data_IF_093094091361
#
_entry.id   IF_093094091361
#
_cell.length_a   1.000
_cell.length_b   1.000
_cell.length_c   1.000
_cell.angle_alpha   90.00
_cell.angle_beta   90.00
_cell.angle_gamma   90.00
#
_symmetry.space_group_name_H-M   'P 1'
#
loop_
_entity.id
_entity.type
_entity.pdbx_description
1 polymer ?
#
# COMPACT_ATOMS: atom_id res chain seq x y z
N UNK A 1 -17.03 13.18 12.43
CA UNK A 1 -16.07 14.23 12.46
C UNK A 1 -14.44 14.03 11.45
N UNK A 2 -14.26 14.51 11.09
CA UNK A 2 -12.90 13.85 11.04
C UNK A 2 -11.54 14.58 12.24
N UNK A 3 -10.66 13.94 12.85
CA UNK A 3 -9.74 14.10 13.87
C UNK A 3 -8.44 14.19 13.33
N UNK A 4 -7.80 15.46 13.66
CA UNK A 4 -6.30 15.52 13.38
C UNK A 4 -5.41 14.61 14.49
N UNK A 5 -4.65 14.39 13.54
CA UNK A 5 -3.14 13.33 14.60
C UNK A 5 -1.68 14.18 13.92
N UNK A 6 -1.26 14.29 15.12
CA UNK A 6 0.02 15.39 14.56
C UNK A 6 1.35 14.57 14.83
N UNK A 7 2.02 13.81 13.95
CA UNK A 7 3.21 13.24 14.30
C UNK A 7 4.50 13.94 14.07
N UNK A 8 5.04 14.44 14.81
CA UNK A 8 6.32 14.95 14.99
C UNK A 8 7.66 13.95 14.36
N UNK A 9 8.77 14.41 13.66
CA UNK A 9 9.60 14.38 13.13
C UNK A 9 10.65 14.56 12.84
N UNK A 10 12.29 13.76 13.08
CA UNK A 10 13.27 14.52 12.65
C UNK A 10 13.32 15.24 12.11
N UNK A 11 14.31 16.39 12.00
CA UNK A 11 14.61 17.56 10.98
C UNK A 11 15.55 16.77 9.93
N UNK A 12 14.65 16.98 8.99
CA UNK A 12 15.41 16.43 7.33
C UNK A 12 16.99 16.77 7.25
N UNK A 13 17.55 17.49 8.14
CA UNK A 13 18.82 17.59 7.60
C UNK A 13 19.55 16.81 8.69
N UNK A 14 18.77 15.93 9.74
CA UNK A 14 19.32 14.56 10.28
C UNK A 14 18.72 13.59 9.57
N UNK A 15 18.35 13.85 8.24
CA UNK A 15 18.23 12.63 7.42
C UNK A 15 18.43 12.20 6.43
N UNK A 16 18.93 11.18 5.60
CA UNK A 16 19.19 10.76 4.26
C UNK A 16 17.92 10.78 3.16
N UNK A 17 18.28 10.64 2.21
CA UNK A 17 17.46 10.14 0.99
C UNK A 17 18.02 9.24 -0.07
N UNK A 18 18.15 8.01 -0.49
CA UNK A 18 18.60 7.63 -1.56
C UNK A 18 17.69 6.82 -2.27
N UNK A 19 17.91 6.51 -3.78
CA UNK A 19 17.00 6.10 -4.47
C UNK A 19 18.11 4.97 -5.04
N UNK A 20 17.30 3.25 -4.79
CA UNK A 20 17.61 2.37 -5.02
C UNK A 20 16.76 1.56 -5.71
N UNK A 21 17.89 0.77 -7.02
CA UNK A 21 17.35 0.27 -8.11
C UNK A 21 17.70 -1.22 -7.67
N UNK A 22 16.35 -1.90 -7.88
CA UNK A 22 15.97 -3.50 -7.35
C UNK A 22 16.63 -4.54 -8.82
N UNK A 23 17.99 -4.84 -8.26
CA UNK A 23 18.72 -5.81 -9.40
C UNK A 23 17.83 -7.03 -10.10
N UNK A 24 17.91 -6.85 -11.58
CA UNK A 24 16.93 -7.72 -12.00
C UNK A 24 17.16 -9.09 -12.35
N UNK A 25 18.47 -9.42 -12.40
CA UNK A 25 19.64 -10.37 -12.05
C UNK A 25 19.41 -11.20 -10.96
N UNK A 26 18.54 -10.77 -10.08
CA UNK A 26 18.52 -11.17 -8.83
C UNK A 26 17.32 -12.60 -8.84
N UNK A 27 17.56 -13.71 -8.55
CA UNK A 27 16.64 -15.03 -8.26
C UNK A 27 15.15 -13.92 -7.72
N UNK A 28 14.43 -14.40 -8.89
CA UNK A 28 12.91 -14.05 -9.13
C UNK A 28 11.83 -14.46 -7.95
N UNK A 29 11.25 -14.09 -6.96
CA UNK A 29 10.89 -14.70 -5.65
C UNK A 29 9.25 -14.73 -6.84
N UNK A 30 8.40 -16.26 -6.68
CA UNK A 30 7.41 -16.44 -7.55
C UNK A 30 6.16 -15.55 -7.66
N UNK A 31 6.37 -15.01 -6.23
CA UNK A 31 4.94 -13.92 -6.07
C UNK A 31 5.53 -12.48 -6.49
N UNK A 32 6.84 -12.43 -7.16
CA UNK A 32 6.65 -11.19 -7.98
C UNK A 32 7.10 -11.24 -9.32
N UNK A 33 6.19 -11.43 -10.77
CA UNK A 33 6.46 -12.23 -11.49
C UNK A 33 6.83 -10.64 -12.62
N UNK A 34 7.03 -10.01 -11.76
CA UNK A 34 7.22 -8.31 -13.27
C UNK A 34 8.18 -7.91 -12.64
N UNK A 35 9.65 -6.88 -13.21
CA UNK A 35 9.98 -6.05 -12.55
C UNK A 35 9.45 -4.56 -11.90
N UNK A 36 8.14 -4.57 -12.00
CA UNK A 36 7.57 -3.83 -11.36
C UNK A 36 7.00 -4.62 -9.95
N UNK A 37 6.66 -5.75 -9.61
CA UNK A 37 6.29 -6.38 -8.63
C UNK A 37 7.48 -6.57 -7.56
N UNK A 38 8.91 -6.84 -8.58
CA UNK A 38 10.15 -6.81 -7.93
C UNK A 38 10.52 -6.15 -7.06
N UNK A 39 10.31 -4.58 -7.27
CA UNK A 39 10.42 -3.66 -7.05
C UNK A 39 9.97 -3.30 -5.66
N UNK A 40 8.81 -3.42 -5.58
CA UNK A 40 7.68 -3.29 -4.55
C UNK A 40 7.98 -4.57 -3.29
N UNK A 41 8.38 -6.15 -3.85
CA UNK A 41 8.61 -6.65 -2.55
C UNK A 41 9.82 -6.27 -2.32
N UNK A 42 10.78 -5.83 -2.99
CA UNK A 42 12.38 -5.02 -2.44
C UNK A 42 12.00 -4.09 -1.15
N UNK A 43 11.32 -2.95 -1.81
CA UNK A 43 11.25 -2.06 -1.27
C UNK A 43 9.88 -2.48 0.87
N UNK A 44 9.33 -3.42 0.46
CA UNK A 44 8.67 -3.99 1.50
C UNK A 44 9.84 -4.99 2.23
N UNK A 45 10.19 -5.78 2.00
CA UNK A 45 11.62 -6.29 2.85
C UNK A 45 12.31 -5.62 3.09
N UNK A 46 12.66 -4.50 2.54
CA UNK A 46 13.63 -3.34 3.40
C UNK A 46 12.66 -2.97 5.12
N UNK A 47 11.75 -2.17 4.45
CA UNK A 47 10.48 -1.85 5.27
C UNK A 47 9.81 -2.90 6.80
N UNK A 48 10.15 -4.07 6.11
CA UNK A 48 9.83 -5.16 7.34
C UNK A 48 11.00 -5.50 8.19
N UNK A 49 12.75 -5.50 7.71
CA UNK A 49 13.85 -5.45 8.12
C UNK A 49 14.20 -4.63 8.95
N UNK A 50 13.61 -3.52 8.96
CA UNK A 50 14.46 -2.32 9.68
C UNK A 50 13.44 -1.47 10.25
N UNK A 51 13.93 -0.64 11.41
CA UNK A 51 12.39 0.42 11.52
C UNK A 51 13.21 1.69 12.05
N UNK A 52 14.33 2.35 11.12
CA UNK A 52 14.62 3.12 11.10
C UNK A 52 14.93 3.78 9.57
N UNK A 53 13.64 3.14 8.68
CA UNK A 53 13.55 2.91 7.42
C UNK A 53 12.41 3.74 6.87
N UNK A 54 12.09 4.82 6.20
CA UNK A 54 10.55 4.72 5.73
C UNK A 54 11.09 4.41 3.80
N UNK A 55 10.52 4.11 3.09
CA UNK A 55 10.42 3.37 1.58
C UNK A 55 8.99 3.99 1.20
N UNK A 56 9.34 4.07 -0.39
CA UNK A 56 8.04 3.63 -1.39
C UNK A 56 8.71 3.10 -2.26
N UNK A 57 7.96 2.19 -3.56
CA UNK A 57 8.46 1.95 -4.58
C UNK A 57 7.78 3.25 -5.16
N UNK A 58 9.02 4.03 -6.54
CA UNK A 58 8.55 4.52 -7.19
C UNK A 58 7.44 4.48 -8.20
N UNK A 59 6.78 5.66 -8.83
CA UNK A 59 5.78 5.33 -9.00
C UNK A 59 5.79 5.43 -10.38
N UNK A 60 6.77 5.72 -11.45
CA UNK A 60 7.04 5.89 -12.61
C UNK A 60 7.84 5.03 -13.00
N UNK A 61 9.12 5.06 -12.41
CA UNK A 61 10.25 3.66 -12.75
C UNK A 61 9.88 2.39 -12.48
N UNK A 62 10.00 1.39 -13.10
CA UNK A 62 9.44 0.18 -12.58
C UNK A 62 10.82 -0.92 -11.65
N UNK A 63 11.97 -0.28 -11.30
CA UNK A 63 12.61 -0.91 -10.61
C UNK A 63 13.27 -0.02 -9.68
N UNK A 64 13.06 1.45 -9.43
CA UNK A 64 13.75 2.44 -8.34
C UNK A 64 12.68 2.07 -6.94
N UNK A 65 13.60 2.42 -5.96
CA UNK A 65 13.01 2.53 -4.54
C UNK A 65 13.08 3.48 -3.83
N UNK A 66 12.39 4.17 -3.27
CA UNK A 66 12.72 5.46 -3.15
C UNK A 66 12.86 5.59 -1.13
N UNK A 67 14.41 5.99 -0.52
CA UNK A 67 14.33 5.06 0.62
C UNK A 67 14.77 6.38 1.72
N UNK A 68 14.13 6.59 2.90
CA UNK A 68 14.26 7.46 3.81
C UNK A 68 15.36 6.96 4.85
N UNK A 69 16.68 7.54 5.16
CA UNK A 69 17.17 6.69 6.59
C UNK A 69 17.43 8.19 7.54
N UNK A 70 17.86 7.94 8.53
CA UNK A 70 18.56 8.81 9.62
C UNK A 70 20.07 8.86 9.20
N UNK A 71 20.66 10.19 8.72
CA UNK A 71 22.24 10.57 9.07
C UNK A 71 22.92 9.98 10.45
N UNK A 72 23.04 9.26 11.39
CA UNK A 72 23.53 9.07 12.82
C UNK A 72 24.37 7.95 12.47
N UNK A 73 25.13 7.81 12.87
CA UNK A 73 26.12 6.48 13.32
C UNK A 73 26.44 5.45 12.30
N UNK A 74 25.57 4.58 12.48
CA UNK A 74 26.09 3.54 11.23
C UNK A 74 25.05 3.14 10.64
N UNK A 75 23.56 4.05 10.21
CA UNK A 75 22.36 3.74 10.15
C UNK A 75 23.04 3.78 8.49
N UNK A 76 23.93 4.63 7.97
CA UNK A 76 24.05 4.02 6.40
C UNK A 76 24.33 2.85 6.23
N UNK A 77 25.58 2.56 7.40
CA UNK A 77 26.41 1.06 6.98
C UNK A 77 25.03 -0.26 6.89
N UNK A 78 24.63 0.53 8.20
CA UNK A 78 23.43 -1.03 8.31
C UNK A 78 22.17 -0.96 7.24
N UNK A 79 22.26 0.36 6.35
CA UNK A 79 21.10 0.47 5.16
C UNK A 79 22.01 -0.36 4.43
N UNK A 80 23.19 -0.26 3.74
CA UNK A 80 24.01 -0.53 2.83
C UNK A 80 24.09 -2.24 2.67
N UNK A 81 24.40 -2.62 4.14
CA UNK A 81 24.03 -4.11 4.42
C UNK A 81 22.78 -4.92 3.90
N UNK A 82 21.46 -4.11 4.30
CA UNK A 82 20.11 -4.08 3.36
C UNK A 82 20.21 -3.98 2.25
N UNK A 83 20.89 -3.67 1.30
CA UNK A 83 21.41 -3.35 0.08
C UNK A 83 21.72 -4.66 -0.43
N UNK A 84 23.37 -5.27 -0.04
CA UNK A 84 23.81 -6.26 -0.31
C UNK A 84 22.73 -7.36 -0.13
N UNK A 85 22.04 -7.56 1.22
CA UNK A 85 21.08 -8.53 1.61
C UNK A 85 20.18 -8.88 0.71
N UNK A 86 19.42 -7.58 -0.03
CA UNK A 86 18.12 -7.79 -0.78
C UNK A 86 18.83 -7.23 -2.43
N UNK A 87 20.02 -7.24 -2.71
CA UNK A 87 20.29 -7.07 -4.37
C UNK A 87 19.27 -5.39 -5.06
N UNK A 88 19.76 -4.06 -3.88
CA UNK A 88 19.65 -3.72 -4.12
C UNK A 88 20.97 -2.48 -4.79
N UNK A 89 20.65 -1.93 -5.47
CA UNK A 89 21.63 -0.94 -5.79
C UNK A 89 21.36 0.29 -5.34
N UNK A 90 22.43 1.25 -4.71
CA UNK A 90 21.90 2.44 -4.25
C UNK A 90 22.49 3.30 -6.21
N UNK A 91 21.60 4.66 -6.28
CA UNK A 91 21.19 5.18 -7.76
C UNK A 91 21.94 6.95 -7.12
N UNK A 92 23.05 6.64 -7.77
CA UNK A 92 23.76 8.19 -6.80
C UNK A 92 23.79 8.45 -5.85
N UNK A 93 24.10 10.14 -5.63
CA UNK A 93 24.40 10.61 -4.03
C UNK A 93 23.33 10.24 -3.19
N UNK A 94 23.40 10.42 -1.81
CA UNK A 94 22.63 10.67 -0.49
C UNK A 94 22.05 12.03 -0.99
N UNK A 95 20.65 12.22 -0.77
CA UNK A 95 19.95 13.29 -1.34
C UNK A 95 19.61 13.80 0.01
N UNK A 96 18.75 15.53 0.14
CA UNK A 96 18.34 16.12 0.80
C UNK A 96 16.84 15.72 1.19
N UNK A 97 15.81 15.58 1.97
CA UNK A 97 14.70 14.56 1.99
C UNK A 97 13.97 16.08 1.85
N UNK A 98 13.00 15.72 1.03
CA UNK A 98 11.66 16.76 0.48
C UNK A 98 10.36 16.39 1.24
N UNK A 99 9.79 17.54 1.22
CA UNK A 99 7.80 17.02 1.78
C UNK A 99 7.40 16.13 1.11
N UNK A 100 7.57 15.91 -0.22
CA UNK A 100 6.78 15.13 -0.97
C UNK A 100 7.34 13.92 -1.16
N UNK A 101 8.56 13.47 -1.09
CA UNK A 101 9.19 12.49 -0.95
C UNK A 101 8.94 11.78 0.71
N UNK A 102 8.81 12.71 1.43
CA UNK A 102 8.52 12.27 3.16
C UNK A 102 7.31 12.04 2.77
N UNK A 103 6.38 12.35 2.69
CA UNK A 103 4.84 12.35 2.74
C UNK A 103 4.26 10.54 1.67
N UNK A 104 5.25 10.49 0.60
CA UNK A 104 4.87 9.58 -0.06
C UNK A 104 5.56 7.67 0.80
N UNK A 105 6.92 8.57 1.10
CA UNK A 105 7.44 6.82 2.23
C UNK A 105 6.55 6.73 3.17
N UNK A 106 6.17 7.50 3.76
CA UNK A 106 5.89 7.89 5.21
C UNK A 106 4.33 6.64 5.22
N UNK A 107 3.64 7.37 4.10
CA UNK A 107 1.97 7.13 3.69
C UNK A 107 2.39 5.26 3.37
N UNK A 108 3.07 4.85 1.98
CA UNK A 108 3.50 3.63 2.25
C UNK A 108 3.70 3.06 3.12
N UNK A 109 5.26 3.29 4.01
CA UNK A 109 5.54 2.52 4.94
C UNK A 109 4.35 2.43 6.29
N UNK A 110 3.29 3.05 6.48
CA UNK A 110 2.62 2.92 7.31
C UNK A 110 1.64 2.11 7.14
N UNK A 111 1.02 2.08 5.80
CA UNK A 111 0.03 1.26 4.87
C UNK A 111 0.84 0.05 4.93
N UNK A 112 2.48 -0.49 4.78
CA UNK A 112 2.66 -1.53 4.52
C UNK A 112 2.74 -2.70 5.93
N UNK A 113 3.35 -1.38 7.04
CA UNK A 113 3.15 -1.89 8.66
C UNK A 113 1.86 -2.47 8.67
N UNK A 114 0.60 -1.62 8.70
CA UNK A 114 -0.75 -1.59 8.99
C UNK A 114 -1.19 -3.06 8.73
N UNK A 115 -0.94 -3.29 7.68
CA UNK A 115 -1.65 -4.87 7.00
C UNK A 115 -0.83 -6.11 7.96
N UNK A 116 -2.18 -6.79 7.74
CA UNK A 116 -3.15 -6.89 7.53
C UNK A 116 -4.31 -6.38 8.31
N UNK A 117 -3.98 -5.77 9.72
CA UNK A 117 -4.86 -5.77 10.45
C UNK A 117 -6.18 -4.18 9.54
N UNK A 118 -5.44 -3.31 9.03
CA UNK A 118 -5.79 -2.40 8.32
C UNK A 118 -5.10 -2.25 6.75
N UNK A 119 -5.84 -3.10 6.18
CA UNK A 119 -5.90 -2.78 4.79
C UNK A 119 -6.05 -1.45 4.06
N UNK A 120 -5.06 -1.03 3.08
CA UNK A 120 -5.12 0.38 1.94
C UNK A 120 -6.48 -0.28 1.22
N UNK A 121 -7.14 0.71 0.92
CA UNK A 121 -8.25 0.67 -0.08
C UNK A 121 -8.42 1.70 -0.93
N UNK A 122 -8.60 1.79 -2.40
CA UNK A 122 -8.53 3.01 -2.65
C UNK A 122 -7.02 3.64 -2.35
N UNK A 123 -6.85 5.04 -2.58
CA UNK A 123 -6.27 5.85 -2.53
C UNK A 123 -5.98 6.90 -1.20
N UNK A 124 -7.03 6.51 0.16
CA UNK A 124 -7.30 6.89 1.09
C UNK A 124 -7.82 6.30 2.25
N UNK A 125 -8.42 5.27 2.09
CA UNK A 125 -9.20 3.86 2.80
C UNK A 125 -8.77 3.25 3.23
N UNK A 126 -8.78 3.01 4.74
CA UNK A 126 -8.30 1.40 5.41
C UNK A 126 -9.13 0.70 5.81
N UNK A 127 -9.48 -0.60 5.42
CA UNK A 127 -10.18 -1.16 6.59
C UNK A 127 -9.80 -2.13 7.50
N UNK A 128 -10.63 -2.05 8.65
CA UNK A 128 -10.49 -2.96 9.55
C UNK A 128 -10.67 -4.57 9.67
N UNK A 129 -9.47 -4.93 8.45
CA UNK A 129 -10.43 -6.67 8.59
C UNK A 129 -9.53 -7.13 7.91
N UNK A 130 -8.42 -7.87 8.41
CA UNK A 130 -7.73 -9.15 7.98
C UNK A 130 -8.05 -9.96 6.73
N UNK A 131 -9.24 -10.35 6.92
CA UNK A 131 -10.18 -11.37 6.07
C UNK A 131 -11.23 -10.44 5.05
N UNK A 132 -11.23 -8.88 5.31
CA UNK A 132 -11.92 -8.27 4.55
C UNK A 132 -12.67 -8.76 3.28
N UNK A 133 -11.60 -9.54 2.35
CA UNK A 133 -12.11 -10.25 1.14
C UNK A 133 -12.98 -11.31 0.90
N UNK A 134 -13.12 -12.16 2.37
CA UNK A 134 -13.68 -13.02 1.79
C UNK A 134 -15.18 -12.81 3.24
N UNK A 135 -15.30 -11.82 4.19
CA UNK A 135 -16.23 -11.47 5.24
C UNK A 135 -17.37 -10.77 4.17
N UNK A 136 -18.48 -11.19 4.63
CA UNK A 136 -19.38 -10.34 4.06
C UNK A 136 -20.31 -9.42 4.74
N UNK A 137 -20.50 -8.24 4.40
CA UNK A 137 -21.32 -6.88 4.82
C UNK A 137 -20.42 -5.86 5.06
N UNK A 138 -21.21 -5.06 5.80
CA UNK A 138 -20.22 -3.39 6.22
C UNK A 138 -19.15 -3.85 7.10
N UNK A 139 -17.93 -3.15 6.82
CA UNK A 139 -16.44 -3.12 7.45
C UNK A 139 -16.69 -1.76 7.90
N UNK A 140 -15.88 -2.13 9.46
CA UNK A 140 -15.05 -0.70 10.00
C UNK A 140 -13.96 -0.30 9.25
N UNK A 141 -13.82 0.89 8.47
CA UNK A 141 -12.97 1.82 7.96
C UNK A 141 -12.55 2.95 8.20
N UNK A 142 -11.37 3.68 7.96
CA UNK A 142 -11.11 5.06 8.33
C UNK A 142 -10.39 5.57 6.70
N UNK A 143 -11.30 6.78 6.11
CA UNK A 143 -10.41 7.57 5.24
C UNK A 143 -9.87 8.37 5.75
N UNK A 144 -8.52 8.57 5.46
CA UNK A 144 -6.76 9.20 5.85
C UNK A 144 -6.35 9.81 4.93
N UNK A 145 -6.33 11.14 4.81
CA UNK A 145 -5.82 12.10 5.09
C UNK A 145 -4.36 12.54 5.18
N UNK A 146 -3.34 13.23 4.58
CA UNK A 146 -2.13 13.68 5.80
C UNK A 146 -1.37 14.90 4.69
N UNK A 147 -1.22 15.73 5.63
CA UNK A 147 -0.56 16.38 4.85
C UNK A 147 1.15 17.06 5.46
N UNK A 148 2.12 17.62 5.31
CA UNK A 148 2.93 17.82 6.03
C UNK A 148 3.74 19.26 6.37
N UNK A 149 3.65 19.91 6.97
CA UNK A 149 4.41 21.00 7.70
C UNK A 149 4.73 21.44 8.62
N UNK A 150 6.27 22.12 8.53
CA UNK A 150 6.84 22.54 9.37
C UNK A 150 7.46 21.25 10.57
N UNK A 151 7.91 20.11 9.65
CA UNK A 151 8.26 19.18 10.84
C UNK A 151 7.03 18.43 11.41
N UNK A 152 6.24 18.58 11.12
CA UNK A 152 5.11 17.66 11.76
C UNK A 152 4.23 17.06 10.10
N UNK A 153 4.22 15.73 10.30
CA UNK A 153 2.74 15.04 9.57
C UNK A 153 1.47 15.11 10.55
N UNK A 154 0.62 15.85 9.74
CA UNK A 154 -0.79 15.68 9.51
C UNK A 154 -1.78 14.99 9.38
N UNK A 155 -2.18 13.81 10.41
CA UNK A 155 -3.31 12.96 10.07
C UNK A 155 -4.48 13.53 10.20
N UNK A 156 -5.52 13.49 9.09
CA UNK A 156 -6.73 13.73 9.17
C UNK A 156 -7.56 12.17 9.19
N UNK A 157 -7.95 11.87 10.25
CA UNK A 157 -9.10 10.57 10.37
C UNK A 157 -10.38 10.62 10.49
N UNK A 158 -10.84 9.87 9.55
CA UNK A 158 -12.47 10.36 9.74
C UNK A 158 -12.86 8.99 9.28
N UNK A 159 -13.67 7.89 10.68
CA UNK A 159 -13.98 6.77 10.45
C UNK A 159 -15.00 6.62 9.91
N UNK A 160 -15.43 5.17 8.91
CA UNK A 160 -16.56 5.24 8.06
C UNK A 160 -16.80 3.85 8.20
N UNK A 161 -17.85 3.54 7.46
CA UNK A 161 -18.19 2.16 7.00
C UNK A 161 -17.99 1.94 5.62
N UNK A 162 -17.48 0.68 5.34
CA UNK A 162 -17.09 0.37 4.27
C UNK A 162 -17.54 -1.04 3.57
N UNK A 163 -18.52 -0.73 2.72
CA UNK A 163 -18.95 -1.90 2.35
C UNK A 163 -18.53 -2.19 0.47
N UNK A 164 -18.13 -3.36 0.83
CA UNK A 164 -17.66 -3.93 -0.54
C UNK A 164 -18.50 -4.93 -1.40
N UNK A 165 -19.64 -4.28 -2.40
CA UNK A 165 -20.28 -4.62 -3.20
C UNK A 165 -20.02 -5.93 -3.73
N UNK A 166 -20.48 -6.87 -3.73
CA UNK A 166 -20.03 -8.45 -3.93
C UNK A 166 -20.88 -8.79 -4.33
N UNK A 167 -20.61 -9.23 -6.21
CA UNK A 167 -22.10 -9.71 -6.76
C UNK A 167 -21.33 -11.03 -7.18
N UNK A 168 -22.01 -12.55 -6.72
CA UNK A 168 -21.83 -13.80 -7.03
C UNK A 168 -21.76 -13.88 -8.06
N UNK A 169 -22.41 -13.04 -9.53
CA UNK A 169 -22.76 -13.65 -10.70
C UNK A 169 -21.24 -13.38 -11.32
N UNK A 170 -21.11 -14.50 -12.04
CA UNK A 170 -19.75 -14.42 -13.23
C UNK A 170 -19.79 -13.29 -13.84
N UNK A 171 -18.25 -12.74 -14.04
CA UNK A 171 -18.01 -11.25 -15.27
C UNK A 171 -18.25 -12.37 -16.77
N UNK A 172 -18.45 -11.10 -17.44
CA UNK A 172 -18.39 -11.09 -18.74
C UNK A 172 -17.39 -10.61 -19.28
N UNK A 173 -16.65 -11.55 -20.58
CA UNK A 173 -15.80 -10.83 -21.17
C UNK A 173 -16.16 -9.33 -21.63
N UNK A 174 -15.15 -8.44 -21.93
CA UNK A 174 -15.62 -6.82 -22.13
C UNK A 174 -16.24 -6.06 -21.13
N UNK A 175 -16.99 -6.84 -20.30
CA UNK A 175 -17.13 -5.89 -18.88
C UNK A 175 -16.25 -5.37 -17.92
N UNK A 176 -16.47 -3.76 -17.70
CA UNK A 176 -15.92 -2.99 -17.15
C UNK A 176 -15.88 -3.29 -15.69
N UNK A 177 -14.67 -3.39 -14.88
CA UNK A 177 -14.49 -3.71 -13.50
C UNK A 177 -13.97 -2.70 -12.90
N UNK A 178 -13.67 -3.05 -11.60
CA UNK A 178 -12.42 -1.91 -10.54
C UNK A 178 -11.73 -3.31 -9.83
N UNK A 179 -10.34 -3.41 -10.09
CA UNK A 179 -9.73 -3.85 -9.74
C UNK A 179 -8.90 -3.78 -7.73
N UNK A 180 -8.70 -4.18 -6.72
CA UNK A 180 -8.32 -4.42 -5.80
C UNK A 180 -6.79 -4.42 -5.17
N UNK A 181 -6.03 -3.50 -4.82
CA UNK A 181 -6.48 -2.19 -4.22
C UNK A 181 -6.81 -1.12 -4.50
N UNK A 182 -6.26 -0.84 -5.51
CA UNK A 182 -6.53 0.52 -5.96
C UNK A 182 -7.52 1.39 -6.45
N UNK A 183 -8.95 0.12 -6.75
CA UNK A 183 -10.00 0.35 -7.28
C UNK A 183 -9.76 0.85 -8.81
N UNK A 184 -8.51 0.64 -9.09
CA UNK A 184 -8.58 1.27 -10.78
C UNK A 184 -9.31 0.58 -11.78
N UNK A 185 -10.00 1.12 -12.94
CA UNK A 185 -11.06 0.57 -14.03
C UNK A 185 -9.92 -0.42 -14.46
N UNK A 186 -10.22 -1.45 -14.90
CA UNK A 186 -9.97 -2.14 -15.67
C UNK A 186 -11.13 -3.60 -17.01
N UNK A 187 -10.94 -4.45 -17.98
CA UNK A 187 -11.86 -5.25 -18.63
C UNK A 187 -11.32 -6.42 -18.67
N UNK A 188 -12.48 -7.15 -18.22
CA UNK A 188 -12.51 -8.92 -18.03
C UNK A 188 -12.13 -9.07 -19.53
N UNK A 189 -11.37 -10.10 -19.47
CA UNK A 189 -10.84 -10.77 -21.14
C UNK A 189 -11.34 -11.86 -21.05
N UNK A 190 -10.93 -12.82 -19.88
CA UNK A 190 -11.49 -14.40 -20.14
C UNK A 190 -11.68 -14.49 -18.47
N UNK A 191 -12.61 -15.78 -18.26
CA UNK A 191 -13.12 -16.86 -17.28
C UNK A 191 -11.61 -18.14 -16.69
N UNK A 192 -11.53 -18.37 -15.88
CA UNK A 192 -10.31 -19.18 -15.64
C UNK A 192 -11.54 -19.86 -14.03
N UNK A 193 -11.89 -21.05 -13.89
CA UNK A 193 -11.95 -21.94 -12.94
C UNK A 193 -10.98 -22.61 -11.91
N UNK A 194 -9.79 -21.94 -12.30
CA UNK A 194 -8.55 -22.11 -11.84
C UNK A 194 -7.26 -21.54 -11.95
N UNK A 195 -6.12 -21.34 -11.37
CA UNK A 195 -5.17 -20.44 -11.85
C UNK A 195 -4.39 -20.72 -13.45
N UNK A 196 -4.59 -20.12 -14.44
CA UNK A 196 -4.05 -20.92 -15.76
C UNK A 196 -2.95 -20.81 -16.13
N UNK A 197 -2.58 -22.10 -16.72
CA UNK A 197 -0.63 -21.98 -16.65
C UNK A 197 -0.44 -20.99 -17.92
N UNK A 198 -1.07 -20.17 -18.82
CA UNK A 198 -0.68 -18.58 -19.18
C UNK A 198 -0.33 -17.52 -18.23
N UNK A 199 -1.28 -17.78 -16.90
CA UNK A 199 -0.61 -17.01 -16.22
C UNK A 199 1.06 -16.70 -15.65
N UNK A 200 1.18 -15.77 -15.07
CA UNK A 200 2.37 -15.68 -14.63
C UNK A 200 2.56 -16.23 -13.24
N UNK A 201 1.60 -16.84 -12.74
CA UNK A 201 1.76 -17.63 -11.49
C UNK A 201 1.75 -19.04 -11.70
N UNK A 202 2.53 -20.27 -11.15
CA UNK A 202 2.27 -21.25 -11.43
C UNK A 202 1.26 -22.25 -10.74
N UNK A 203 0.57 -21.27 -9.70
CA UNK A 203 -1.14 -21.81 -9.31
C UNK A 203 -1.09 -20.89 -8.10
N UNK A 204 -2.52 -21.57 -7.78
CA UNK A 204 -3.20 -20.43 -6.41
C UNK A 204 -2.06 -19.89 -5.78
N UNK A 205 -1.32 -20.62 -4.52
CA UNK A 205 -0.29 -20.71 -3.86
C UNK A 205 0.58 -19.65 -4.09
N UNK A 206 1.30 -19.44 -5.54
CA UNK A 206 1.84 -18.18 -5.77
C UNK A 206 0.94 -17.04 -5.60
N UNK A 207 -0.05 -17.17 -6.21
CA UNK A 207 -1.25 -16.08 -6.48
C UNK A 207 -1.68 -15.52 -4.86
N UNK A 208 -1.56 -16.38 -3.96
CA UNK A 208 -1.81 -15.58 -2.43
C UNK A 208 -0.32 -15.11 -2.37
N UNK A 209 0.49 -15.82 -2.36
CA UNK A 209 2.06 -15.06 -1.89
C UNK A 209 2.45 -13.62 -2.13
N UNK A 210 2.01 -13.84 -3.70
CA UNK A 210 2.19 -12.49 -4.35
C UNK A 210 0.93 -11.40 -3.37
N UNK A 211 -0.45 -11.33 -3.32
CA UNK A 211 -1.03 -10.49 -2.72
C UNK A 211 -1.18 -10.37 -1.52
N UNK A 212 -0.31 -11.42 -0.37
CA UNK A 212 0.33 -11.31 0.86
C UNK A 212 1.39 -10.35 0.60
N UNK A 213 2.29 -10.87 0.18
CA UNK A 213 4.16 -9.84 -0.19
C UNK A 213 3.41 -8.82 -0.96
N UNK A 214 2.85 -8.49 -1.78
CA UNK A 214 2.55 -6.85 -2.50
C UNK A 214 1.82 -5.97 -2.11
N UNK A 215 0.62 -6.88 -1.99
CA UNK A 215 -0.21 -5.59 -0.73
C UNK A 215 -1.12 -5.73 0.38
N UNK A 216 -0.34 -7.17 0.90
CA UNK A 216 -0.74 -7.14 2.38
C UNK A 216 -1.76 -7.57 2.55
N UNK A 217 -2.38 -8.13 1.25
CA UNK A 217 -3.67 -8.94 1.45
C UNK A 217 -3.30 -10.53 1.89
N UNK A 218 -4.81 -11.03 2.33
CA UNK A 218 -5.12 -11.84 2.76
C UNK A 218 -5.61 -12.83 1.61
N UNK A 219 -5.37 -13.42 0.66
CA UNK A 219 -6.22 -14.49 -0.08
C UNK A 219 -6.83 -15.86 0.86
N UNK A 220 -8.20 -16.13 0.30
CA UNK A 220 -8.15 -17.21 1.26
C UNK A 220 -7.34 -18.82 0.84
N UNK A 221 -7.65 -19.87 1.70
CA UNK A 221 -6.76 -21.16 1.17
C UNK A 221 -7.35 -21.58 -0.01
N UNK A 222 -8.59 -21.69 -0.27
CA UNK A 222 -9.09 -22.49 -1.26
C UNK A 222 -8.91 -21.49 -2.66
N UNK A 223 -8.71 -22.31 -3.25
CA UNK A 223 -8.65 -22.10 -4.90
C UNK A 223 -9.59 -21.20 -5.24
N UNK A 224 -9.69 -20.32 -6.22
CA UNK A 224 -11.18 -19.71 -6.60
C UNK A 224 -10.37 -19.16 -7.94
N UNK A 225 -11.90 -19.01 -8.92
CA UNK A 225 -11.97 -19.02 -9.94
C UNK A 225 -11.06 -17.21 -10.46
N UNK A 226 -10.56 -17.98 -11.11
CA UNK A 226 -9.60 -16.43 -11.76
C UNK A 226 -10.24 -16.10 -13.06
N UNK A 227 -9.76 -14.55 -13.25
CA UNK A 227 -10.14 -13.61 -14.45
C UNK A 227 -8.56 -13.30 -14.92
N UNK A 228 -8.87 -13.25 -16.47
CA UNK A 228 -7.96 -12.53 -17.40
C UNK A 228 -8.46 -11.19 -17.29
N UNK A 229 -7.67 -9.91 -16.71
CA UNK A 229 -7.77 -8.44 -16.65
C UNK A 229 -7.12 -7.42 -17.14
N UNK A 230 -7.62 -6.54 -18.14
CA UNK A 230 -6.70 -5.99 -18.81
C UNK A 230 -7.19 -4.14 -18.34
N UNK A 231 -5.95 -3.40 -17.80
CA UNK A 231 -5.86 -2.19 -17.83
C UNK A 231 -5.94 -1.40 -18.55
N UNK A 232 -6.36 0.25 -18.79
CA UNK A 232 -6.09 0.43 -20.11
C UNK A 232 -4.57 0.79 -20.31
N UNK A 233 -4.02 0.16 -21.50
CA UNK A 233 -2.68 -0.08 -22.23
C UNK A 233 -1.80 -0.90 -21.58
N UNK A 234 -2.77 -1.66 -20.67
CA UNK A 234 -1.37 -2.89 -20.32
C UNK A 234 -1.93 -3.79 -20.65
N UNK A 235 -0.89 -4.97 -20.37
CA UNK A 235 -1.17 -7.14 -20.52
C UNK A 235 -1.86 -7.29 -19.52
N UNK A 236 -2.74 -8.37 -20.41
CA UNK A 236 -3.50 -8.83 -19.59
C UNK A 236 -3.05 -10.00 -18.18
N UNK A 237 -3.52 -9.35 -16.97
CA UNK A 237 -2.71 -9.31 -15.33
C UNK A 237 -3.85 -10.96 -15.11
N UNK A 238 -3.49 -11.89 -14.04
CA UNK A 238 -4.99 -12.83 -13.45
C UNK A 238 -5.03 -12.31 -12.33
N UNK A 239 -6.06 -11.88 -12.44
CA UNK A 239 -6.84 -11.91 -10.15
C UNK A 239 -7.76 -12.90 -10.06
N UNK A 240 -7.76 -12.94 -9.02
CA UNK A 240 -8.53 -13.68 -8.14
C UNK A 240 -10.44 -12.91 -8.46
N UNK A 241 -11.38 -14.07 -8.67
CA UNK A 241 -12.84 -13.36 -8.87
C UNK A 241 -13.25 -12.43 -7.31
N UNK A 242 -12.53 -12.63 -6.11
CA UNK A 242 -13.01 -12.19 -4.97
C UNK A 242 -12.09 -10.42 -4.92
N UNK A 243 -10.97 -10.12 -5.32
CA UNK A 243 -10.48 -9.29 -6.10
C UNK A 243 -11.29 -7.84 -6.84
N UNK A 244 -11.68 -8.33 -7.38
CA UNK A 244 -12.64 -7.54 -8.50
C UNK A 244 -14.27 -7.12 -8.29
N UNK A 245 -14.33 -6.07 -8.60
CA UNK A 245 -15.53 -5.49 -8.22
C UNK A 245 -16.26 -4.84 -9.52
N UNK A 246 -17.56 -4.93 -9.72
CA UNK A 246 -18.68 -4.01 -10.90
C UNK A 246 -19.02 -2.12 -10.44
N UNK A 247 -18.41 -2.07 -8.82
CA UNK A 247 -18.37 -0.81 -8.36
C UNK A 247 -17.77 -0.12 -7.34
N UNK A 248 -17.92 0.96 -7.16
CA UNK A 248 -16.87 1.32 -6.18
C UNK A 248 -17.62 0.91 -4.62
N UNK A 249 -16.97 0.66 -3.47
CA UNK A 249 -17.04 0.40 -2.36
C UNK A 249 -18.10 1.77 -1.62
N UNK A 250 -19.35 1.17 -1.54
CA UNK A 250 -20.42 1.65 -0.21
C UNK A 250 -19.94 2.44 0.74
N UNK A 251 -19.29 4.27 0.52
CA UNK A 251 -18.63 4.42 2.16
C UNK A 251 -19.82 5.33 2.61
N UNK A 252 -20.09 4.58 4.15
CA UNK A 252 -21.08 5.24 4.96
C UNK A 252 -20.66 6.08 5.90
N UNK A 253 -21.48 6.91 6.79
CA UNK A 253 -20.83 7.93 8.22
C UNK A 253 -20.90 6.54 9.18
N UNK A 254 -19.94 6.43 9.76
CA UNK A 254 -20.20 5.69 11.34
C UNK A 254 -21.11 6.67 12.52
N UNK A 255 -21.50 6.06 13.13
CA UNK A 255 -21.91 6.63 14.29
C UNK A 255 -21.34 6.87 15.49
N UNK A 256 -21.52 8.25 15.81
CA UNK A 256 -20.70 8.78 16.63
C UNK A 256 -20.00 8.33 18.33
N UNK A 257 -21.37 6.96 18.53
CA UNK A 257 -20.90 6.18 19.69
C UNK A 257 -19.64 5.21 19.32
N UNK A 258 -19.19 4.99 17.85
CA UNK A 258 -18.66 3.83 17.72
C UNK A 258 -17.42 4.63 17.24
N UNK A 259 -17.50 5.76 16.46
CA UNK A 259 -16.09 6.72 15.97
C UNK A 259 -15.15 6.71 16.88
N UNK A 260 -15.06 7.26 18.38
CA UNK A 260 -14.17 6.90 18.94
C UNK A 260 -13.45 5.78 19.07
N UNK A 261 -14.14 4.32 19.52
CA UNK A 261 -13.58 3.36 19.27
C UNK A 261 -12.74 2.46 18.12
N UNK A 262 -13.23 3.07 16.54
CA UNK A 262 -12.56 2.51 15.74
C UNK A 262 -11.32 3.65 15.86
N UNK A 263 -11.46 4.82 15.87
CA UNK A 263 -10.07 5.77 15.80
C UNK A 263 -9.30 5.44 16.93
N UNK A 264 -9.46 4.99 17.94
CA UNK A 264 -8.45 4.71 18.95
C UNK A 264 -8.00 2.90 18.81
N UNK A 265 -8.80 2.39 18.01
CA UNK A 265 -7.77 1.29 17.47
C UNK A 265 -7.34 1.56 16.19
N UNK A 266 -7.43 2.42 15.25
CA UNK A 266 -6.44 2.42 14.12
C UNK A 266 -5.19 3.12 14.73
N UNK A 267 -5.03 4.07 15.78
CA UNK A 267 -3.99 4.47 16.23
C UNK A 267 -3.20 3.82 17.32
N UNK A 268 -4.23 2.64 17.87
CA UNK A 268 -2.93 1.98 18.61
C UNK A 268 -2.32 1.17 17.78
N UNK A 269 -3.49 0.39 16.45
CA UNK A 269 -2.68 -0.52 15.57
C UNK A 269 -1.38 0.18 14.89
N UNK A 270 -1.12 1.54 14.87
CA UNK A 270 -0.30 2.79 13.81
C UNK A 270 0.72 2.46 14.89
N UNK A 271 0.59 2.56 16.56
CA UNK A 271 1.71 2.98 17.70
C UNK A 271 2.20 1.72 17.47
N UNK A 272 1.56 0.47 17.86
CA UNK A 272 2.09 -1.38 17.78
C UNK A 272 2.58 -1.54 16.88
N UNK A 273 2.55 -1.56 14.99
CA UNK A 273 2.99 -2.05 14.00
C UNK A 273 4.17 -1.04 13.74
N UNK A 274 4.02 0.35 14.01
CA UNK A 274 4.98 1.58 13.59
C UNK A 274 5.13 1.91 14.56
N UNK A 275 6.22 1.45 15.86
CA UNK A 275 6.28 2.00 17.05
C UNK A 275 7.66 2.66 17.25
N UNK A 276 8.34 2.31 16.05
CA UNK A 276 9.42 3.37 15.75
C UNK A 276 9.46 3.67 14.37
N UNK A 277 9.63 5.17 14.59
CA UNK A 277 9.99 5.57 12.59
C UNK A 277 11.36 6.33 12.84
N UNK A 278 12.36 6.42 11.27
CA UNK A 278 13.51 6.62 11.46
C UNK A 278 14.76 6.83 12.84
N UNK A 279 14.47 5.44 13.54
CA UNK A 279 15.30 5.43 14.55
C UNK A 279 14.25 5.56 15.76
N UNK A 280 13.73 6.51 15.78
CA UNK A 280 12.61 7.73 16.97
C UNK A 280 11.49 6.77 17.53
N UNK A 281 11.32 6.82 18.50
CA UNK A 281 10.12 6.57 19.07
C UNK A 281 8.57 7.10 18.07
N UNK A 282 7.77 6.41 18.18
CA UNK A 282 6.51 7.35 17.36
C UNK A 282 5.83 8.09 18.08
N UNK A 283 5.58 9.08 18.21
CA UNK A 283 4.54 9.75 18.94
C UNK A 283 3.60 11.06 18.20
N UNK A 284 2.51 10.19 18.78
CA UNK A 284 1.39 11.55 17.88
C UNK A 284 0.30 11.74 19.09
N UNK A 285 0.35 13.24 18.85
CA UNK A 285 -0.51 14.37 19.47
C UNK A 285 -1.56 14.33 18.99
N UNK A 286 -2.80 14.29 20.47
CA UNK A 286 -4.03 13.78 19.61
C UNK A 286 -4.21 15.75 19.99
N UNK A 287 -4.22 16.89 18.70
CA UNK A 287 -4.54 17.65 18.77
C UNK A 287 -5.74 17.70 18.03
N UNK A 288 -6.83 17.79 18.93
CA UNK A 288 -8.08 17.57 18.04
C UNK A 288 -8.67 18.90 17.78
N UNK A 289 -8.23 19.31 16.48
CA UNK A 289 -8.52 20.07 15.67
C UNK A 289 -10.16 19.77 14.70
N UNK A 290 -11.06 20.55 14.73
CA UNK A 290 -12.24 20.10 13.68
C UNK A 290 -12.01 20.77 12.52
N UNK A 291 -11.43 19.90 11.08
CA UNK A 291 -11.35 20.89 10.13
C UNK A 291 -12.58 20.67 8.99
N UNK A 292 -12.92 21.10 8.77
CA UNK A 292 -13.81 21.30 7.26
C UNK A 292 -12.87 22.11 6.19
N UNK A 293 -12.03 21.31 5.77
CA UNK A 293 -11.25 21.04 4.30
C UNK A 293 -11.54 20.44 3.02
N UNK A 294 -12.44 21.13 2.11
CA UNK A 294 -12.63 20.44 0.91
C UNK A 294 -11.14 19.81 0.14
N UNK A 295 -10.79 18.71 0.67
CA UNK A 295 -9.88 17.96 0.02
C UNK A 295 -10.06 18.12 -1.46
N UNK A 296 -8.71 18.35 -2.41
CA UNK A 296 -8.71 18.11 -3.72
C UNK A 296 -8.42 16.96 -4.50
N UNK A 297 -9.01 15.86 -4.61
CA UNK A 297 -8.59 14.29 -5.18
C UNK A 297 -7.47 14.64 -6.36
N UNK A 298 -6.09 14.94 -5.30
CA UNK A 298 -5.20 14.75 -6.29
C UNK A 298 -5.12 13.46 -6.68
N UNK A 299 -5.03 13.56 -8.19
CA UNK A 299 -4.50 12.21 -9.45
C UNK A 299 -3.57 11.43 -8.66
N UNK A 300 -4.07 10.39 -7.94
CA UNK A 300 -2.88 9.82 -7.24
C UNK A 300 -2.82 8.48 -8.35
N UNK A 301 -2.03 8.38 -9.03
CA UNK A 301 -1.60 7.09 -9.91
C UNK A 301 -1.44 5.99 -8.96
N UNK A 302 -1.84 4.84 -9.25
CA UNK A 302 -1.80 3.48 -8.12
C UNK A 302 -0.61 3.11 -8.30
N UNK A 303 0.36 3.30 -6.73
CA UNK A 303 1.62 2.66 -6.35
C UNK A 303 1.44 0.88 -6.87
N UNK A 304 0.10 -0.02 -7.36
CA UNK A 304 -0.07 -1.33 -7.30
C UNK A 304 0.00 -1.95 -8.23
N UNK A 305 -0.87 -1.00 -9.29
CA UNK A 305 -1.12 -1.61 -10.58
C UNK A 305 0.40 -1.05 -11.44
N UNK A 306 1.11 -1.93 -12.38
CA UNK A 306 1.94 -1.67 -13.52
C UNK A 306 0.87 -0.72 -14.48
N UNK A 307 0.60 0.60 -14.03
CA UNK A 307 0.35 1.41 -15.12
C UNK A 307 1.56 1.78 -16.21
N UNK A 308 1.83 0.53 -17.00
CA UNK A 308 2.83 1.41 -18.23
C UNK A 308 2.36 2.01 -19.00
N UNK A 309 3.39 3.22 -18.55
CA UNK A 309 3.09 4.55 -19.74
C UNK A 309 3.38 4.00 -21.28
N UNK A 310 2.95 4.48 -21.80
CA UNK A 310 3.30 4.35 -23.72
C UNK A 310 4.97 4.82 -23.68
N UNK A 311 5.52 3.94 -24.90
CA UNK A 311 6.72 4.40 -25.41
C UNK A 311 7.25 5.44 -25.70
#
# INVERSE_FOLDING_TARGET
>A
MAKSYNIAYPNYESLGYVVATANLYDKHDRSAPSDFHWKVLKCRMIIFSHSSVLASPDKCDVKQVHIIFPRRGEDYDRLNSLFLRFSLIQDGDIRKVDSDIYKMCFYYTMGAKMAPTWNTLGYNYFINNRNFLTTAGIQEGIQCFYSVKDNIITLELKPVKINLMRCNDKYYPGECIRVLPSLNKATIEEYYESVPKTSDFKCYKDLRRHWKNIHGYRLPEEERPCYSVRFWRGEPLTYPDICLTRAFPIITPMSKSAEKAVLENFINCLMSKMSYMLGYPLNINREICEHNESHVETQAVSLCTPTQHGK
#
